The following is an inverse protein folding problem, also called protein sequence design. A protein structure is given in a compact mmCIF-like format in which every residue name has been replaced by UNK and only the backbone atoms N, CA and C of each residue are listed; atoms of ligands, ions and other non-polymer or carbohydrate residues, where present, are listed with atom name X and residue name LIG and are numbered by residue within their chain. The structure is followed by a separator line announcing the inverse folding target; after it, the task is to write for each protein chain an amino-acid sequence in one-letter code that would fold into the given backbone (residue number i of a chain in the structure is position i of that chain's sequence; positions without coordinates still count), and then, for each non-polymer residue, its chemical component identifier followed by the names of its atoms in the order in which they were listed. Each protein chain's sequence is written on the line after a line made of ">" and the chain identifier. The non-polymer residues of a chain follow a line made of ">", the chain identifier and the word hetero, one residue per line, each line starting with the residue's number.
data_IF_850751781758
#
_entry.id   IF_850751781758
#
_cell.length_a   1.000
_cell.length_b   1.000
_cell.length_c   1.000
_cell.angle_alpha   90.00
_cell.angle_beta   90.00
_cell.angle_gamma   90.00
#
_symmetry.space_group_name_H-M   'P 1'
#
loop_
_entity.id
_entity.type
_entity.pdbx_description
1 polymer ?
#
# COMPACT_ATOMS: atom_id res chain seq x y z
N UNK A 1 2.52 -4.69 -4.18
CA UNK A 1 2.65 -5.94 -4.03
C UNK A 1 1.77 -6.78 -5.08
N UNK A 2 1.70 -7.23 -6.20
CA UNK A 2 1.07 -7.80 -7.41
C UNK A 2 0.01 -9.24 -6.85
N UNK A 3 -0.48 -9.91 -7.46
CA UNK A 3 -1.06 -10.74 -7.49
C UNK A 3 0.00 -12.00 -8.30
N UNK A 4 0.80 -11.34 -8.39
CA UNK A 4 2.28 -11.89 -9.04
C UNK A 4 3.57 -12.72 -7.98
N UNK A 5 3.45 -11.25 -7.41
CA UNK A 5 4.76 -11.24 -6.16
C UNK A 5 4.33 -12.73 -5.11
N UNK A 6 3.86 -13.89 -5.51
CA UNK A 6 3.80 -14.75 -4.93
C UNK A 6 4.77 -16.06 -5.48
N UNK A 7 5.77 -16.24 -4.45
CA UNK A 7 6.50 -17.38 -5.07
C UNK A 7 5.81 -18.30 -5.54
N UNK A 8 5.80 -18.75 -6.51
CA UNK A 8 5.07 -20.11 -7.60
C UNK A 8 5.53 -21.29 -6.89
N UNK A 9 6.78 -21.49 -5.90
CA UNK A 9 7.56 -22.44 -4.99
C UNK A 9 5.93 -22.74 -3.86
N UNK A 10 5.80 -21.73 -2.95
CA UNK A 10 4.29 -21.30 -2.30
C UNK A 10 3.57 -21.55 -2.57
N UNK A 11 2.26 -21.19 -3.79
CA UNK A 11 1.22 -20.90 -3.87
C UNK A 11 1.41 -21.81 -5.56
N UNK A 12 0.81 -22.68 -5.77
CA UNK A 12 0.30 -24.05 -6.72
C UNK A 12 -0.23 -22.82 -7.59
N UNK A 13 -0.21 -23.15 -9.16
CA UNK A 13 -0.14 -22.69 -10.30
C UNK A 13 -1.83 -22.40 -10.23
N UNK A 14 -2.80 -22.91 -9.25
CA UNK A 14 -4.04 -23.28 -9.82
C UNK A 14 -4.80 -22.12 -8.48
N UNK A 15 -4.05 -20.88 -8.03
CA UNK A 15 -5.06 -20.23 -6.86
C UNK A 15 -6.02 -19.77 -7.94
N UNK A 16 -7.13 -19.84 -7.43
CA UNK A 16 -8.83 -19.66 -8.03
C UNK A 16 -8.84 -17.85 -8.04
N UNK A 17 -8.52 -16.88 -8.84
CA UNK A 17 -9.06 -15.77 -8.98
C UNK A 17 -10.70 -15.56 -8.49
N UNK A 18 -11.23 -14.98 -7.92
CA UNK A 18 -12.15 -14.29 -7.85
C UNK A 18 -12.90 -14.09 -9.19
N UNK A 19 -14.29 -15.27 -9.13
CA UNK A 19 -15.04 -14.65 -10.26
C UNK A 19 -15.62 -13.47 -10.55
N UNK A 20 -16.35 -13.25 -12.08
CA UNK A 20 -15.82 -11.54 -12.06
C UNK A 20 -17.79 -10.99 -11.46
N UNK A 21 -18.35 -12.01 -11.29
CA UNK A 21 -19.60 -11.40 -10.34
C UNK A 21 -19.52 -11.80 -8.96
N UNK A 22 -18.44 -12.36 -8.36
CA UNK A 22 -17.82 -11.84 -6.67
C UNK A 22 -17.14 -10.77 -6.61
N UNK A 23 -16.77 -9.65 -7.31
CA UNK A 23 -16.35 -8.51 -7.30
C UNK A 23 -17.10 -7.53 -7.48
N UNK A 24 -16.98 -6.34 -6.73
CA UNK A 24 -17.91 -5.66 -6.83
C UNK A 24 -17.45 -4.32 -8.00
N UNK A 25 -18.82 -3.97 -8.55
CA UNK A 25 -19.17 -3.32 -9.94
C UNK A 25 -18.09 -2.15 -8.96
N UNK A 26 -18.26 -0.97 -9.87
CA UNK A 26 -17.64 0.03 -10.10
C UNK A 26 -18.65 0.83 -8.83
N UNK A 27 -19.84 0.68 -9.25
CA UNK A 27 -20.81 1.58 -8.84
C UNK A 27 -21.23 1.32 -7.44
N UNK A 28 -20.98 0.25 -6.86
CA UNK A 28 -21.12 -0.59 -5.97
C UNK A 28 -19.81 0.10 -4.81
N UNK A 29 -18.28 0.01 -5.46
CA UNK A 29 -17.01 0.97 -4.71
C UNK A 29 -17.40 2.11 -4.72
N UNK A 30 -17.89 2.90 -5.75
CA UNK A 30 -18.87 4.33 -5.61
C UNK A 30 -19.49 4.86 -4.42
N UNK A 31 -20.49 3.49 -4.31
CA UNK A 31 -21.62 3.91 -3.30
C UNK A 31 -20.88 4.30 -1.78
N UNK A 32 -19.76 2.38 -1.74
CA UNK A 32 -19.13 2.61 -0.50
C UNK A 32 -17.85 3.77 -0.76
N UNK A 33 -17.65 4.43 -1.07
CA UNK A 33 -16.52 4.86 -0.73
C UNK A 33 -17.79 6.31 -0.40
N UNK A 34 -18.77 7.10 -0.61
CA UNK A 34 -19.26 8.18 -0.69
C UNK A 34 -19.84 7.69 1.03
N UNK A 35 -20.33 6.82 1.09
CA UNK A 35 -20.59 6.17 2.64
C UNK A 35 -19.58 6.61 3.55
N UNK A 36 -18.50 6.36 2.93
CA UNK A 36 -16.97 6.14 4.19
C UNK A 36 -16.76 7.98 3.77
N UNK A 37 -16.55 8.47 2.99
CA UNK A 37 -16.68 9.98 2.56
C UNK A 37 -17.74 10.82 3.95
N UNK A 38 -18.91 10.29 3.78
CA UNK A 38 -19.93 10.80 4.71
C UNK A 38 -19.57 10.75 6.10
N UNK A 39 -19.14 9.40 6.65
CA UNK A 39 -18.27 9.52 8.09
C UNK A 39 -17.13 9.92 7.98
N UNK A 40 -16.27 11.13 7.01
CA UNK A 40 -15.21 11.53 7.55
C UNK A 40 -13.71 10.99 7.05
N UNK A 41 -13.75 9.93 6.12
CA UNK A 41 -13.05 9.67 4.89
C UNK A 41 -12.51 10.55 4.28
N UNK A 42 -11.31 11.37 3.95
CA UNK A 42 -10.50 12.10 3.20
C UNK A 42 -9.90 11.92 1.99
N UNK A 43 -9.40 10.26 2.09
CA UNK A 43 -8.29 9.60 1.58
C UNK A 43 -8.64 8.63 1.01
N UNK A 44 -8.59 8.57 -0.11
CA UNK A 44 -8.69 6.77 -0.85
C UNK A 44 -7.64 6.23 -1.39
N UNK A 45 -7.22 5.02 -1.17
CA UNK A 45 -5.87 4.28 -1.74
C UNK A 45 -6.31 3.25 -2.87
N UNK A 46 -5.99 2.95 -4.01
CA UNK A 46 -6.56 2.06 -4.76
C UNK A 46 -4.89 1.33 -5.03
N UNK A 47 -5.51 -0.07 -4.18
CA UNK A 47 -4.15 -1.14 -4.51
C UNK A 47 -4.76 -2.55 -4.65
N UNK A 48 -4.49 -3.30 -3.79
CA UNK A 48 -4.86 -4.91 -4.36
C UNK A 48 -3.72 -5.78 -4.71
N UNK A 49 -3.96 -6.81 -5.33
CA UNK A 49 -2.48 -7.25 -6.50
C UNK A 49 -2.34 -6.47 -7.19
N UNK A 50 -2.43 -6.38 -8.55
CA UNK A 50 -2.04 -4.82 -8.88
C UNK A 50 -3.21 -4.22 -9.68
N UNK A 51 -3.42 -3.23 -9.60
CA UNK A 51 -4.65 -2.62 -9.58
C UNK A 51 -4.64 -2.13 -10.75
N UNK A 52 -3.71 -1.52 -11.68
CA UNK A 52 -3.84 -1.34 -13.22
C UNK A 52 -4.01 -2.59 -14.08
N UNK A 53 -4.09 -3.80 -13.75
CA UNK A 53 -4.52 -4.83 -14.49
C UNK A 53 -6.00 -4.96 -14.04
N UNK A 54 -6.89 -4.18 -13.76
CA UNK A 54 -8.20 -4.05 -13.80
C UNK A 54 -8.60 -3.16 -15.11
N UNK A 55 -9.38 -3.90 -15.53
CA UNK A 55 -9.78 -3.24 -17.13
C UNK A 55 -10.95 -1.83 -16.64
N UNK A 56 -10.57 -0.91 -17.10
CA UNK A 56 -10.92 0.22 -17.00
C UNK A 56 -11.20 1.23 -15.77
N UNK A 57 -10.16 0.86 -14.82
CA UNK A 57 -9.43 1.59 -13.81
C UNK A 57 -9.94 2.98 -13.63
N UNK A 58 -9.68 4.14 -14.75
CA UNK A 58 -9.83 5.34 -14.90
C UNK A 58 -11.02 5.70 -14.97
N UNK A 59 -12.04 4.57 -15.10
CA UNK A 59 -13.50 5.06 -15.42
C UNK A 59 -13.67 5.07 -13.42
N UNK A 60 -13.15 4.28 -12.69
CA UNK A 60 -13.62 4.13 -11.55
C UNK A 60 -12.60 5.63 -10.80
N UNK A 61 -11.68 5.62 -11.26
CA UNK A 61 -11.39 6.75 -10.83
C UNK A 61 -11.87 8.17 -10.91
N UNK A 62 -12.22 8.36 -12.02
CA UNK A 62 -13.40 9.57 -12.50
C UNK A 62 -14.41 9.38 -12.15
N UNK A 63 -14.86 7.88 -11.10
CA UNK A 63 -16.28 8.01 -10.74
C UNK A 63 -16.10 8.72 -9.09
N UNK A 64 -14.70 8.08 -8.37
CA UNK A 64 -14.48 8.63 -7.21
C UNK A 64 -13.77 9.74 -7.21
N UNK A 65 -13.20 10.54 -8.09
CA UNK A 65 -12.98 12.22 -8.00
C UNK A 65 -14.13 13.21 -7.78
N UNK A 66 -15.25 12.74 -8.19
CA UNK A 66 -16.67 13.49 -8.20
C UNK A 66 -17.20 13.64 -6.38
N UNK A 67 -16.44 12.88 -5.82
CA UNK A 67 -17.05 12.83 -4.18
C UNK A 67 -16.37 13.45 -3.44
N UNK A 68 -17.11 13.86 -2.76
CA UNK A 68 -16.41 15.57 -1.82
C UNK A 68 -17.06 14.92 -0.37
N UNK A 69 -15.58 15.25 0.26
CA UNK A 69 -15.94 15.20 1.81
C UNK A 69 -17.23 16.16 2.70
N UNK A 70 -17.69 15.68 3.40
CA UNK A 70 -18.42 16.84 3.95
C UNK A 70 -18.33 18.34 4.31
N UNK A 71 -17.03 18.62 4.31
CA UNK A 71 -16.72 20.02 4.19
C UNK A 71 -16.26 20.14 2.72
N UNK A 72 -17.10 19.48 1.62
CA UNK A 72 -16.42 20.11 0.33
C UNK A 72 -15.90 19.80 -0.49
N UNK A 73 -14.58 19.64 0.17
CA UNK A 73 -13.22 19.09 -0.39
C UNK A 73 -13.36 18.14 -1.00
N UNK A 74 -12.42 17.53 -2.51
CA UNK A 74 -12.75 16.16 -2.90
C UNK A 74 -11.77 15.39 -2.57
N UNK A 75 -12.05 14.44 -2.69
CA UNK A 75 -10.86 13.06 -1.84
C UNK A 75 -9.47 13.03 -2.73
N UNK A 76 -8.59 12.76 -1.50
CA UNK A 76 -7.38 12.51 -1.70
C UNK A 76 -7.03 11.15 -2.45
N UNK A 77 -7.54 10.73 -3.96
CA UNK A 77 -6.91 9.53 -4.26
C UNK A 77 -5.78 9.54 -4.78
N UNK A 78 -5.20 8.69 -4.18
CA UNK A 78 -4.08 7.83 -4.42
C UNK A 78 -4.33 6.49 -5.10
N UNK A 79 -2.95 5.79 -5.87
CA UNK A 79 -2.85 4.61 -6.30
C UNK A 79 -1.45 3.89 -5.71
N UNK A 80 -1.73 2.33 -5.38
CA UNK A 80 -0.02 1.71 -5.46
C UNK A 80 -0.01 0.21 -6.48
N UNK A 81 1.18 0.62 -6.77
CA UNK A 81 1.24 -0.21 -8.00
C UNK A 81 2.51 -0.46 -8.25
N UNK A 82 2.81 -1.94 -9.21
CA UNK A 82 4.28 -2.74 -9.78
C UNK A 82 4.70 -1.83 -10.39
N UNK A 83 4.46 -0.71 -11.00
CA UNK A 83 4.90 0.10 -12.03
C UNK A 83 4.97 -0.25 -13.86
N UNK A 84 4.71 -1.62 -13.53
CA UNK A 84 5.05 -2.19 -14.96
C UNK A 84 3.80 -2.23 -16.23
N UNK A 85 2.89 -1.56 -15.98
CA UNK A 85 2.27 -1.00 -17.06
C UNK A 85 1.68 0.21 -17.25
N UNK A 86 2.53 1.48 -16.06
CA UNK A 86 2.26 2.56 -15.87
C UNK A 86 2.40 3.59 -16.67
N UNK A 87 3.52 3.24 -17.57
CA UNK A 87 4.06 3.85 -18.67
C UNK A 87 2.73 4.46 -19.61
N UNK A 88 1.61 3.11 -19.69
CA UNK A 88 0.62 3.13 -20.68
C UNK A 88 -0.30 3.44 -19.86
N UNK A 89 -0.66 4.14 -18.49
CA UNK A 89 -1.93 4.34 -18.05
C UNK A 89 -1.29 5.44 -17.50
N UNK A 90 -0.28 6.21 -17.27
CA UNK A 90 -0.04 7.72 -16.09
C UNK A 90 -0.80 8.40 -16.76
N UNK A 91 -1.03 8.92 -17.67
CA UNK A 91 -1.54 10.43 -18.59
C UNK A 91 -3.52 9.76 -18.33
N UNK A 92 -4.03 8.99 -18.67
CA UNK A 92 -5.22 8.55 -18.73
C UNK A 92 -5.86 8.47 -17.14
N UNK A 93 -4.73 8.32 -15.92
CA UNK A 93 -5.31 8.16 -14.50
C UNK A 93 -5.23 9.93 -14.39
N UNK A 94 -4.31 10.27 -14.63
CA UNK A 94 -3.92 11.62 -14.26
C UNK A 94 -5.11 12.57 -14.70
N UNK A 95 -5.79 12.35 -15.78
CA UNK A 95 -6.88 12.75 -16.50
C UNK A 95 -8.22 12.49 -15.68
N UNK A 96 -8.32 11.06 -15.11
CA UNK A 96 -9.19 10.77 -14.28
C UNK A 96 -9.48 11.13 -13.30
N UNK A 97 -8.44 12.19 -12.53
CA UNK A 97 -8.29 12.88 -11.36
C UNK A 97 -7.92 12.04 -10.28
N UNK A 98 -6.85 11.31 -10.88
CA UNK A 98 -5.63 10.90 -9.86
C UNK A 98 -4.63 11.60 -9.19
N UNK A 99 -4.50 11.69 -7.83
CA UNK A 99 -3.59 12.64 -7.16
C UNK A 99 -2.08 12.72 -7.14
N UNK A 100 -2.13 11.27 -6.56
CA UNK A 100 -0.90 10.91 -6.34
C UNK A 100 -0.31 9.31 -6.64
N UNK A 101 0.51 8.88 -6.89
CA UNK A 101 1.27 7.60 -7.36
C UNK A 101 2.17 6.82 -6.41
N UNK A 102 1.57 5.51 -5.77
CA UNK A 102 3.27 5.54 -5.38
C UNK A 102 3.28 4.19 -6.04
N UNK A 103 4.76 3.69 -6.08
CA UNK A 103 5.19 2.90 -7.19
C UNK A 103 6.55 1.75 -6.25
N UNK A 104 5.99 0.90 -6.07
CA UNK A 104 6.72 -0.47 -5.72
C UNK A 104 7.92 -0.73 -6.50
N UNK A 105 9.39 -0.95 -5.75
CA UNK A 105 10.32 -1.00 -6.39
C UNK A 105 11.25 -1.17 -5.16
N UNK A 106 12.03 -2.54 -5.77
CA UNK A 106 12.60 -3.34 -4.54
C UNK A 106 14.22 -3.22 -4.61
N UNK A 107 14.69 -2.84 -5.69
CA UNK A 107 16.04 -2.81 -6.05
C UNK A 107 15.93 -2.10 -7.56
N UNK A 108 17.60 -1.39 -7.97
CA UNK A 108 17.93 -1.39 -9.15
C UNK A 108 18.41 -2.44 -9.98
N UNK A 109 19.16 -3.06 -9.54
CA UNK A 109 19.57 -4.51 -10.34
C UNK A 109 18.51 -5.31 -10.44
N UNK A 110 18.41 -5.85 -12.11
CA UNK A 110 17.24 -6.60 -12.51
C UNK A 110 17.33 -7.53 -12.16
N UNK A 111 18.28 -8.86 -11.43
CA UNK A 111 18.32 -9.82 -11.34
C UNK A 111 17.84 -9.54 -9.05
N UNK A 112 18.55 -8.78 -8.41
CA UNK A 112 18.06 -8.66 -7.14
C UNK A 112 16.13 -7.85 -7.07
N UNK A 113 15.74 -7.23 -7.93
CA UNK A 113 14.63 -6.76 -8.16
C UNK A 113 13.29 -7.94 -8.87
N UNK A 114 13.76 -9.08 -9.81
CA UNK A 114 12.73 -10.36 -10.06
C UNK A 114 12.91 -10.89 -8.96
N UNK A 115 14.20 -11.72 -8.25
CA UNK A 115 14.05 -12.34 -7.16
C UNK A 115 13.01 -11.53 -6.27
N UNK A 116 13.09 -10.71 -5.46
CA UNK A 116 12.45 -9.67 -4.61
C UNK A 116 10.51 -9.62 -4.98
N UNK A 117 10.61 -9.50 -5.99
CA UNK A 117 9.16 -9.23 -6.68
C UNK A 117 8.33 -11.08 -7.61
N UNK A 118 9.28 -11.53 -7.71
CA UNK A 118 8.91 -13.28 -8.42
C UNK A 118 8.01 -12.84 -9.61
N UNK A 119 8.85 -12.05 -10.11
CA UNK A 119 8.23 -11.23 -11.73
C UNK A 119 9.46 -11.38 -12.67
N UNK A 120 8.89 -11.57 -13.78
CA UNK A 120 9.61 -11.74 -15.16
C UNK A 120 9.42 -10.58 -16.37
N UNK A 121 9.15 -9.32 -15.64
CA UNK A 121 9.65 -7.86 -16.53
C UNK A 121 10.90 -6.89 -15.92
N UNK A 122 11.60 -6.58 -16.49
CA UNK A 122 12.48 -5.73 -16.45
C UNK A 122 12.02 -4.69 -15.71
N UNK A 123 13.58 -4.43 -14.56
CA UNK A 123 13.33 -3.12 -13.29
C UNK A 123 13.27 -1.92 -14.31
N UNK A 124 13.63 -1.78 -15.36
CA UNK A 124 13.25 -0.69 -16.33
C UNK A 124 12.37 -0.09 -16.80
N UNK A 125 11.20 -1.34 -16.97
CA UNK A 125 9.80 -1.03 -17.17
C UNK A 125 8.85 -0.28 -15.78
N UNK A 126 9.72 -0.40 -14.77
CA UNK A 126 9.04 0.27 -13.39
C UNK A 126 9.45 1.34 -13.55
N UNK A 127 10.83 1.77 -13.83
CA UNK A 127 11.53 3.23 -14.07
C UNK A 127 10.95 3.79 -15.21
N UNK A 128 10.73 3.32 -16.14
CA UNK A 128 9.67 4.27 -17.33
C UNK A 128 8.52 4.15 -17.09
N UNK A 129 7.75 3.56 -16.54
CA UNK A 129 6.40 3.75 -15.26
C UNK A 129 6.86 4.90 -14.72
N UNK A 130 7.97 5.17 -13.51
CA UNK A 130 8.00 6.31 -12.84
C UNK A 130 8.09 7.53 -13.74
N UNK A 131 8.95 7.42 -14.60
CA UNK A 131 9.01 8.38 -15.52
C UNK A 131 7.79 9.31 -16.45
N UNK A 132 6.95 8.50 -16.95
CA UNK A 132 5.17 8.58 -17.41
C UNK A 132 4.71 9.39 -16.79
N UNK A 133 5.09 8.85 -15.23
CA UNK A 133 4.23 9.66 -14.38
C UNK A 133 4.58 11.10 -14.13
N UNK A 134 5.28 11.28 -13.84
CA UNK A 134 6.27 13.08 -14.07
C UNK A 134 5.94 13.48 -15.41
N UNK A 135 5.82 13.05 -16.60
CA UNK A 135 5.93 13.64 -18.08
C UNK A 135 4.22 13.96 -17.65
N UNK A 136 3.44 12.83 -16.99
CA UNK A 136 1.71 13.48 -17.08
C UNK A 136 1.47 14.00 -15.81
N UNK A 137 2.52 14.79 -15.12
CA UNK A 137 2.14 16.10 -14.15
C UNK A 137 2.08 15.43 -13.08
N UNK A 138 1.98 14.36 -12.42
CA UNK A 138 1.91 14.30 -11.19
C UNK A 138 3.21 14.76 -9.98
N UNK A 139 2.80 15.38 -9.57
CA UNK A 139 3.35 16.23 -8.34
C UNK A 139 3.72 15.63 -7.01
N UNK A 140 2.87 14.70 -6.89
CA UNK A 140 3.44 13.44 -5.38
C UNK A 140 3.94 12.09 -6.09
N UNK A 141 4.65 11.66 -6.52
CA UNK A 141 5.36 10.55 -6.59
C UNK A 141 6.21 9.96 -5.30
N UNK A 142 6.19 8.73 -5.42
CA UNK A 142 6.57 7.98 -3.78
C UNK A 142 6.98 6.94 -4.68
N UNK A 143 8.16 6.23 -4.16
CA UNK A 143 8.65 4.77 -4.37
C UNK A 143 8.75 4.40 -3.16
N UNK A 144 8.31 2.76 -3.14
CA UNK A 144 8.21 1.84 -1.85
C UNK A 144 9.30 1.07 -2.09
N UNK A 145 10.50 0.69 -0.81
CA UNK A 145 11.32 -0.33 -0.78
C UNK A 145 10.96 -1.44 0.11
N UNK A 146 10.29 -2.11 0.05
CA UNK A 146 10.86 -3.01 0.93
C UNK A 146 12.15 -3.63 0.88
N UNK A 147 12.87 -3.73 2.41
CA UNK A 147 14.57 -3.85 3.05
C UNK A 147 14.10 -5.07 3.41
N UNK A 148 14.64 -6.26 3.49
CA UNK A 148 15.07 -7.63 3.46
C UNK A 148 16.52 -7.83 3.79
N UNK A 149 16.83 -8.19 4.75
CA UNK A 149 18.15 -8.16 5.25
C UNK A 149 18.98 -9.58 4.39
N UNK A 150 19.93 -9.93 4.07
CA UNK A 150 20.66 -10.79 3.18
C UNK A 150 20.10 -10.96 1.64
N UNK A 151 19.29 -10.01 1.69
CA UNK A 151 18.44 -9.78 -0.18
C UNK A 151 18.95 -8.58 -1.27
N UNK A 152 18.15 -7.39 -0.22
CA UNK A 152 18.34 -6.10 -1.43
C UNK A 152 18.89 -5.06 -0.40
N UNK A 153 19.43 -5.60 0.54
CA UNK A 153 20.43 -4.34 1.66
C UNK A 153 21.01 -3.76 0.90
N UNK A 154 21.99 -4.47 -0.09
CA UNK A 154 22.86 -3.55 -0.38
C UNK A 154 22.54 -2.39 -1.71
N UNK A 155 21.56 -2.43 -2.19
CA UNK A 155 20.66 -2.00 -3.04
C UNK A 155 20.22 -0.02 -2.66
N UNK A 156 20.32 -0.25 -0.60
CA UNK A 156 19.72 0.87 -0.13
C UNK A 156 20.58 2.57 -0.55
N UNK A 157 21.69 2.69 -0.63
CA UNK A 157 22.16 3.64 -1.41
C UNK A 157 22.42 3.90 -2.42
N UNK A 158 22.13 3.03 -3.62
CA UNK A 158 22.12 3.05 -5.06
C UNK A 158 20.56 3.88 -5.43
N UNK A 159 19.71 3.39 -4.68
CA UNK A 159 17.95 3.39 -4.54
C UNK A 159 18.24 4.91 -3.95
N UNK A 160 18.81 5.29 -3.10
CA UNK A 160 18.86 7.02 -2.37
C UNK A 160 19.32 8.07 -3.50
N UNK A 161 20.44 7.15 -4.11
CA UNK A 161 20.95 7.98 -5.07
C UNK A 161 20.44 8.20 -6.43
N UNK A 162 19.73 7.55 -6.99
CA UNK A 162 18.62 7.45 -7.96
C UNK A 162 17.34 8.45 -7.90
N UNK A 163 17.16 8.34 -6.74
CA UNK A 163 15.58 9.20 -6.44
C UNK A 163 16.45 10.66 -5.93
N UNK A 164 17.51 10.92 -5.35
CA UNK A 164 18.06 12.16 -4.67
C UNK A 164 18.03 13.54 -5.63
N UNK A 165 17.31 14.49 -5.48
CA UNK A 165 17.01 15.13 -6.04
C UNK A 165 16.05 15.37 -7.65
N UNK A 166 15.65 14.24 -7.20
CA UNK A 166 14.19 14.02 -8.76
C UNK A 166 13.03 14.79 -8.44
N UNK A 167 12.78 14.85 -6.87
CA UNK A 167 11.21 15.39 -6.18
C UNK A 167 10.60 13.89 -5.80
N UNK A 168 11.19 13.30 -6.31
CA UNK A 168 10.75 11.78 -5.87
C UNK A 168 10.68 11.34 -4.36
N UNK A 169 9.78 10.97 -3.47
CA UNK A 169 9.95 10.34 -2.24
C UNK A 169 10.27 8.85 -2.24
N UNK A 170 11.52 8.80 -1.61
CA UNK A 170 12.12 7.28 -1.51
C UNK A 170 11.18 6.69 -0.52
N UNK A 171 10.90 5.68 0.07
CA UNK A 171 10.24 5.23 1.47
C UNK A 171 10.86 3.57 1.39
N UNK A 172 11.53 3.88 2.61
CA UNK A 172 12.14 2.33 3.00
C UNK A 172 11.46 1.72 4.00
N UNK A 173 10.68 0.09 3.73
CA UNK A 173 9.97 -0.28 4.89
C UNK A 173 10.56 -1.40 5.24
N UNK A 174 10.24 -1.99 6.16
CA UNK A 174 11.13 -2.71 7.04
C UNK A 174 10.01 -4.50 6.47
N UNK A 175 10.62 -5.05 6.40
CA UNK A 175 10.41 -6.50 5.91
C UNK A 175 9.53 -7.13 7.17
N UNK A 176 8.15 -7.12 6.72
CA UNK A 176 7.22 -8.04 7.97
C UNK A 176 6.38 -9.31 7.22
N UNK A 177 5.91 -9.67 8.10
CA UNK A 177 4.89 -11.00 8.30
C UNK A 177 3.87 -10.98 8.00
N UNK A 178 3.45 -9.93 6.94
CA UNK A 178 2.02 -10.01 5.87
C UNK A 178 1.61 -10.85 5.46
N UNK A 179 0.40 -11.43 5.69
CA UNK A 179 -0.10 -12.74 4.78
C UNK A 179 0.48 -13.73 5.87
N UNK A 180 0.32 -15.00 5.46
CA UNK A 180 0.64 -16.48 6.20
C UNK A 180 1.75 -17.11 5.11
N UNK A 181 2.24 -16.73 4.17
CA UNK A 181 3.11 -17.44 3.25
C UNK A 181 4.01 -17.26 2.64
N UNK A 182 4.82 -15.61 3.54
CA UNK A 182 6.13 -15.49 2.97
C UNK A 182 7.12 -15.95 3.38
N UNK A 183 6.79 -16.90 4.48
CA UNK A 183 8.21 -17.36 4.76
C UNK A 183 9.00 -16.46 6.21
N UNK A 184 8.15 -15.45 6.48
CA UNK A 184 8.90 -14.18 7.25
C UNK A 184 9.81 -15.05 8.52
N UNK A 185 11.31 -14.37 8.64
CA UNK A 185 11.95 -14.59 9.60
C UNK A 185 12.43 -12.95 10.15
N UNK A 186 12.46 -13.16 11.73
CA UNK A 186 13.41 -12.00 12.62
C UNK A 186 14.01 -11.55 12.14
N UNK A 187 15.21 -12.34 11.79
CA UNK A 187 16.60 -12.36 11.52
C UNK A 187 16.74 -11.55 9.89
N UNK A 188 15.95 -11.23 9.24
CA UNK A 188 15.59 -11.03 7.75
C UNK A 188 15.45 -9.06 8.26
N UNK A 189 15.01 -9.26 9.04
CA UNK A 189 14.19 -7.54 9.35
C UNK A 189 15.69 -6.50 9.65
N UNK A 190 15.89 -5.95 8.75
CA UNK A 190 16.78 -4.41 8.71
C UNK A 190 16.16 -3.49 9.39
N UNK A 191 16.40 -3.23 10.64
CA UNK A 191 15.88 -1.64 11.15
C UNK A 191 16.33 -0.40 10.47
N UNK A 192 14.91 0.15 10.37
CA UNK A 192 15.10 1.22 9.91
C UNK A 192 15.89 2.39 10.41
N UNK A 193 15.84 2.71 11.45
CA UNK A 193 17.41 3.04 12.04
C UNK A 193 18.91 2.73 11.37
N UNK A 194 19.14 1.55 10.86
CA UNK A 194 20.39 1.12 10.56
C UNK A 194 19.97 1.81 8.63
N UNK A 195 19.07 1.63 8.39
CA UNK A 195 19.09 1.99 6.70
C UNK A 195 18.72 3.63 7.30
N UNK A 196 18.52 4.55 7.97
CA UNK A 196 18.62 5.83 7.98
C UNK A 196 20.09 6.33 8.45
N UNK A 197 21.19 5.09 9.13
CA UNK A 197 22.48 5.82 9.39
C UNK A 197 23.35 5.14 8.09
N UNK A 198 22.80 4.13 7.51
CA UNK A 198 23.81 4.08 5.92
C UNK A 198 23.68 5.18 5.52
N UNK A 199 22.44 5.71 5.44
CA UNK A 199 22.22 7.01 4.16
C UNK A 199 22.95 7.81 4.77
N UNK A 200 22.77 8.09 5.70
CA UNK A 200 23.44 9.25 6.97
C UNK A 200 24.75 9.43 6.51
N UNK A 201 25.34 8.24 6.47
CA UNK A 201 27.01 8.20 6.16
C UNK A 201 27.57 8.62 4.84
N UNK A 202 26.43 8.32 4.01
CA UNK A 202 27.05 8.64 2.98
C UNK A 202 26.10 10.38 2.36
N UNK A 203 24.90 10.79 2.63
CA UNK A 203 24.30 11.77 2.54
C UNK A 203 23.97 12.18 4.00
N UNK A 204 24.37 13.16 4.46
CA UNK A 204 23.61 13.72 5.45
C UNK A 204 21.89 14.40 5.52
N UNK A 205 21.36 13.55 6.92
CA UNK A 205 19.75 13.57 7.13
C UNK A 205 19.77 14.22 8.06
N UNK A 206 18.61 14.90 8.25
CA UNK A 206 17.71 15.68 9.87
C UNK A 206 16.16 14.99 9.69
N UNK A 207 15.85 15.31 11.00
CA UNK A 207 14.86 14.11 10.73
C UNK A 207 13.37 15.89 10.45
N UNK A 208 12.61 15.40 10.21
CA UNK A 208 11.17 16.33 10.06
C UNK A 208 10.26 15.66 10.77
N UNK A 209 9.15 16.51 10.90
CA UNK A 209 7.70 16.68 11.47
C UNK A 209 7.43 15.79 10.33
N UNK A 210 5.84 14.86 10.90
CA UNK A 210 5.09 14.14 10.27
C UNK A 210 4.09 15.53 9.31
N UNK A 211 3.26 15.11 8.03
CA UNK A 211 2.90 16.68 7.59
C UNK A 211 1.36 15.91 8.08
N UNK A 212 0.70 14.94 8.95
CA UNK A 212 -0.38 15.06 9.56
C UNK A 212 -0.42 14.18 10.64
N UNK A 213 -1.39 13.97 11.94
CA UNK A 213 -1.46 13.24 12.76
C UNK A 213 -1.83 11.22 12.07
N UNK A 214 -0.59 10.72 12.44
CA UNK A 214 -0.58 9.27 11.83
C UNK A 214 -0.07 8.79 11.07
N UNK A 215 0.54 9.98 10.52
CA UNK A 215 1.63 9.66 9.13
C UNK A 215 2.52 8.48 9.86
N UNK A 216 2.16 7.36 8.71
CA UNK A 216 2.80 6.33 8.94
C UNK A 216 4.49 6.23 8.68
N UNK A 217 5.15 7.09 7.78
CA UNK A 217 6.46 6.95 7.25
C UNK A 217 7.21 8.21 8.56
N UNK A 218 8.26 7.94 8.65
CA UNK A 218 9.01 8.94 9.49
C UNK A 218 9.84 9.75 8.49
N UNK A 219 9.90 11.11 8.29
CA UNK A 219 10.52 11.37 7.40
C UNK A 219 11.89 12.06 7.59
N UNK A 220 12.47 12.10 6.90
CA UNK A 220 13.85 12.70 6.94
C UNK A 220 14.55 13.60 5.20
N UNK A 221 14.63 14.55 5.76
CA UNK A 221 15.14 15.42 4.89
C UNK A 221 17.07 15.38 4.64
N UNK A 222 17.28 15.41 3.18
CA UNK A 222 18.94 15.44 2.83
C UNK A 222 19.31 16.83 3.24
N UNK A 223 20.60 16.89 4.18
CA UNK A 223 20.78 18.58 4.47
C UNK A 223 21.04 19.52 3.29
N UNK A 224 21.93 18.92 1.99
CA UNK A 224 21.81 19.75 1.08
C UNK A 224 20.45 20.46 0.75
N UNK A 225 19.46 19.95 1.20
CA UNK A 225 18.07 20.66 0.33
C UNK A 225 17.46 19.32 -0.40
N UNK A 226 18.50 18.45 -1.25
CA UNK A 226 17.89 18.04 -2.65
C UNK A 226 16.83 16.99 -2.28
N UNK A 227 16.08 17.23 -1.52
CA UNK A 227 14.85 16.13 -1.18
C UNK A 227 14.83 15.49 0.04
N UNK A 228 13.76 14.83 0.15
CA UNK A 228 13.45 13.98 1.57
C UNK A 228 12.99 12.24 1.08
N UNK A 229 13.14 11.68 2.43
CA UNK A 229 13.20 10.07 2.12
C UNK A 229 12.06 9.61 3.31
N UNK A 230 11.35 8.90 3.57
CA UNK A 230 10.96 8.21 4.73
C UNK A 230 11.52 6.73 4.83
N UNK A 231 11.45 6.27 6.49
CA UNK A 231 11.10 4.92 7.13
C UNK A 231 9.94 4.65 7.46
N UNK A 232 9.47 3.40 7.13
CA UNK A 232 8.36 2.48 7.84
C UNK A 232 8.78 1.34 8.86
N UNK A 233 8.68 2.01 9.85
CA UNK A 233 9.54 1.00 11.09
C UNK A 233 8.01 0.24 11.35
N UNK A 234 7.83 -0.87 10.73
CA UNK A 234 6.25 -1.65 10.95
C UNK A 234 6.84 -2.87 11.92
N UNK A 235 8.13 -3.43 12.19
CA UNK A 235 8.37 -4.54 12.61
C UNK A 235 8.93 -4.18 14.58
N UNK A 236 9.98 -2.89 14.21
CA UNK A 236 10.85 -2.15 15.15
C UNK A 236 10.70 -1.36 15.86
N UNK A 237 9.23 -0.37 15.36
CA UNK A 237 8.51 0.71 15.92
C UNK A 237 6.99 1.06 15.57
N UNK A 238 6.01 -0.55 16.25
CA UNK A 238 4.85 -0.53 15.78
C UNK A 238 4.11 0.86 16.10
N UNK A 239 3.17 1.62 15.06
CA UNK A 239 2.41 2.42 15.02
C UNK A 239 0.49 2.02 15.52
N UNK A 240 0.29 1.16 16.19
CA UNK A 240 -1.06 0.92 16.27
C UNK A 240 -1.63 1.92 16.57
N UNK A 241 -1.53 2.28 17.44
CA UNK A 241 -2.28 2.80 18.66
C UNK A 241 -2.92 4.26 17.35
N UNK A 242 -1.78 4.70 16.58
CA UNK A 242 -2.37 6.04 15.66
C UNK A 242 -3.11 5.38 14.41
N UNK A 243 -3.40 4.22 14.42
CA UNK A 243 -3.71 3.41 13.15
C UNK A 243 -5.08 3.67 12.69
N UNK A 244 -5.66 4.78 11.53
CA UNK A 244 -6.56 5.51 11.39
C UNK A 244 -6.70 4.45 9.88
N UNK A 245 -6.62 3.10 9.41
CA UNK A 245 -6.25 3.07 8.04
C UNK A 245 -7.53 1.74 7.91
N UNK A 246 -8.35 1.54 7.12
CA UNK A 246 -9.36 0.33 6.82
C UNK A 246 -9.11 0.20 5.58
N UNK A 247 -9.25 -1.47 5.11
CA UNK A 247 -9.37 -1.93 3.48
C UNK A 247 -10.45 -2.48 3.24
N UNK A 248 -11.03 -2.92 2.18
CA UNK A 248 -12.16 -3.02 1.20
C UNK A 248 -11.02 -4.22 0.47
N UNK A 249 -11.67 -5.48 0.66
CA UNK A 249 -11.07 -6.16 -0.51
C UNK A 249 -12.11 -6.25 -1.67
N UNK A 250 -11.55 -6.47 -3.18
CA UNK A 250 -12.63 -6.45 -4.25
C UNK A 250 -13.89 -7.46 -4.15
N UNK A 251 -14.11 -8.04 -3.31
CA UNK A 251 -15.13 -9.17 -2.91
C UNK A 251 -16.16 -7.94 -1.79
N UNK A 252 -15.64 -6.97 -1.55
CA UNK A 252 -16.45 -6.54 -0.32
C UNK A 252 -16.62 -6.81 1.15
N UNK A 253 -15.37 -6.88 1.75
CA UNK A 253 -14.95 -7.77 2.41
C UNK A 253 -14.04 -6.59 3.40
N UNK A 254 -14.34 -5.71 4.28
CA UNK A 254 -13.89 -4.70 5.22
C UNK A 254 -12.79 -5.78 6.46
N UNK A 255 -11.84 -5.08 6.30
CA UNK A 255 -10.64 -5.38 7.17
C UNK A 255 -10.22 -4.17 7.71
N UNK A 256 -9.88 -4.12 9.43
CA UNK A 256 -9.38 -3.03 9.98
C UNK A 256 -8.17 -2.76 10.46
N UNK A 257 -6.92 -3.90 10.03
CA UNK A 257 -5.99 -4.73 10.37
C UNK A 257 -4.98 -5.23 9.27
N UNK A 258 -3.87 -4.85 8.41
CA UNK A 258 -3.07 -5.66 7.47
C UNK A 258 -2.78 -6.83 7.88
N UNK A 259 -3.20 -7.35 9.32
CA UNK A 259 -2.61 -9.02 9.55
C UNK A 259 -4.03 -9.33 10.08
N UNK A 260 -5.14 -8.76 9.89
CA UNK A 260 -6.42 -9.47 10.15
C UNK A 260 -6.25 -10.80 9.39
N UNK A 261 -7.51 -11.71 10.07
CA UNK A 261 -7.66 -13.27 9.82
C UNK A 261 -9.09 -13.05 9.33
N UNK A 262 -9.89 -11.94 9.66
CA UNK A 262 -11.37 -12.29 8.79
C UNK A 262 -11.77 -10.85 8.73
N UNK A 263 -12.48 -10.67 7.22
CA UNK A 263 -13.08 -9.17 6.98
C UNK A 263 -14.84 -9.57 7.43
N UNK A 264 -15.40 -7.67 7.66
CA UNK A 264 -16.86 -8.01 7.57
C UNK A 264 -17.58 -7.99 6.37
N UNK A 265 -18.43 -8.28 5.83
CA UNK A 265 -19.48 -8.55 4.44
C UNK A 265 -19.99 -7.32 4.48
N UNK A 266 -19.38 -6.67 3.49
CA UNK A 266 -20.47 -5.44 3.24
C UNK A 266 -21.00 -5.60 1.67
N UNK A 267 -20.49 -6.46 1.14
CA UNK A 267 -21.09 -6.74 -0.07
C UNK A 267 -22.50 -7.42 -0.38
N UNK A 268 -22.87 -8.22 0.84
CA UNK A 268 -24.02 -8.96 0.85
C UNK A 268 -25.60 -8.05 1.26
N UNK A 269 -24.56 -6.48 2.31
CA UNK A 269 -25.20 -5.35 2.98
C UNK A 269 -25.58 -4.60 1.48
N UNK A 270 -24.90 -4.61 0.36
CA UNK A 270 -24.88 -3.42 -0.67
C UNK A 270 -25.93 -4.20 -1.23
N UNK A 271 -26.14 -5.85 -1.69
CA UNK A 271 -26.62 -6.35 -2.83
C UNK A 271 -28.33 -6.58 -2.22
N UNK A 272 -28.41 -6.93 -0.98
CA UNK A 272 -30.03 -7.16 0.18
C UNK A 272 -30.22 -6.26 0.19
N UNK A 273 -29.51 -4.45 -0.88
CA UNK A 273 -31.07 -3.40 -0.94
C UNK A 273 -30.88 -2.83 0.39
N UNK A 274 -29.53 -2.89 1.53
CA UNK A 274 -29.75 -1.94 2.71
C UNK A 274 -29.22 -0.37 1.86
N UNK A 275 -30.08 0.50 2.98
CA UNK A 275 -29.72 2.14 2.68
C UNK A 275 -28.73 1.98 2.93
N UNK A 276 -28.40 3.60 2.63
CA UNK A 276 -26.93 3.92 2.84
C UNK A 276 -26.67 4.24 4.29
N UNK A 277 -27.74 4.33 5.17
CA UNK A 277 -27.56 4.81 6.68
C UNK A 277 -27.33 3.32 6.97
N UNK A 278 -28.07 2.51 6.84
CA UNK A 278 -28.09 1.00 7.32
C UNK A 278 -26.58 0.96 7.13
N UNK A 279 -25.75 0.62 6.50
CA UNK A 279 -24.42 0.85 5.68
C UNK A 279 -23.29 1.34 6.87
N UNK A 280 -23.66 2.86 6.92
CA UNK A 280 -23.22 3.92 7.46
C UNK A 280 -22.94 3.26 8.95
N UNK A 281 -24.10 3.05 9.90
CA UNK A 281 -24.37 2.55 11.04
C UNK A 281 -23.59 1.00 11.15
N UNK A 282 -23.45 0.20 10.43
CA UNK A 282 -22.77 -1.08 10.09
C UNK A 282 -21.20 -0.69 10.75
N UNK A 283 -20.96 0.24 9.25
CA UNK A 283 -19.42 0.44 9.25
C UNK A 283 -18.73 1.06 10.90
N UNK A 284 -19.63 2.05 11.36
CA UNK A 284 -19.29 2.78 12.92
C UNK A 284 -19.25 2.00 13.82
N UNK A 285 -20.15 0.61 14.05
CA UNK A 285 -20.16 -0.39 14.80
C UNK A 285 -19.14 -1.14 14.28
N UNK A 286 -18.52 -1.42 13.40
CA UNK A 286 -17.37 -2.60 13.36
C UNK A 286 -16.42 -1.55 14.03
N UNK A 287 -16.22 -0.05 13.05
CA UNK A 287 -14.95 0.53 13.72
C UNK A 287 -14.83 1.06 15.26
N UNK A 288 -16.25 1.62 15.74
CA UNK A 288 -15.46 1.31 17.68
C UNK A 288 -15.60 0.26 18.27
N UNK A 289 -15.59 -1.00 17.29
CA UNK A 289 -14.68 -1.88 18.36
C UNK A 289 -13.47 -2.63 18.10
N UNK A 290 -13.16 -1.21 17.36
CA UNK A 290 -11.90 -2.09 16.77
C UNK A 290 -10.17 -1.75 17.80
N UNK A 291 -9.77 -3.25 17.95
CA UNK A 291 -8.81 -3.40 18.83
C UNK A 291 -6.91 -3.93 18.04
N UNK A 292 -7.46 -3.84 17.03
CA UNK A 292 -6.44 -4.29 16.41
C UNK A 292 -4.87 -4.07 16.97
N UNK A 293 -3.64 -4.56 17.39
CA UNK A 293 -2.45 -3.98 17.81
C UNK A 293 -2.00 -4.80 17.81
N UNK A 294 -1.97 -5.59 16.07
CA UNK A 294 -1.10 -6.83 15.66
C UNK A 294 0.51 -6.91 15.76
N UNK A 295 1.12 -5.42 15.41
CA UNK A 295 2.60 -4.94 15.29
C UNK A 295 3.04 -5.02 16.80
N UNK A 296 1.75 -4.31 17.49
CA UNK A 296 2.37 -4.03 18.53
C UNK A 296 2.98 -5.32 19.43
N UNK A 297 1.91 -6.17 19.42
CA UNK A 297 2.12 -7.62 20.65
C UNK A 297 2.37 -8.40 19.71
N UNK A 298 3.02 -8.27 18.55
CA UNK A 298 4.01 -9.32 17.55
C UNK A 298 5.30 -10.09 18.33
N UNK A 299 5.83 -9.10 19.36
CA UNK A 299 7.15 -9.83 19.84
C UNK A 299 6.57 -10.78 20.81
N UNK A 300 5.11 -10.91 21.81
CA UNK A 300 4.72 -11.42 22.60
C UNK A 300 3.87 -12.60 22.40
N UNK A 301 4.20 -12.50 21.43
CA UNK A 301 2.86 -13.87 20.53
C UNK A 301 3.50 -14.93 20.36
N UNK A 302 4.61 -15.71 20.77
CA UNK A 302 5.12 -16.39 20.32
C UNK A 302 4.39 -17.85 20.14
N UNK A 303 3.45 -17.94 20.78
CA UNK A 303 2.52 -19.52 20.96
C UNK A 303 0.95 -19.20 20.56
N UNK A 304 0.30 -18.04 21.10
CA UNK A 304 -1.26 -18.10 21.43
C UNK A 304 -1.36 -17.11 19.81
N UNK A 305 -0.58 -16.60 18.96
CA UNK A 305 -1.29 -16.04 17.88
C UNK A 305 -1.72 -17.20 16.71
N UNK A 306 -1.06 -18.26 16.70
CA UNK A 306 -1.00 -19.70 16.12
C UNK A 306 -2.49 -20.36 16.05
N UNK A 307 -3.23 -19.99 17.11
CA UNK A 307 -4.40 -20.33 17.63
C UNK A 307 -5.68 -19.30 16.63
N UNK A 308 -5.29 -18.02 15.92
CA UNK A 308 -6.32 -17.46 15.45
C UNK A 308 -6.16 -17.63 14.17
N UNK A 309 -6.03 -18.45 13.21
CA UNK A 309 -6.18 -19.13 12.25
C UNK A 309 -5.20 -18.52 11.02
N UNK A 310 -5.03 -19.01 10.16
CA UNK A 310 -3.79 -18.16 9.13
C UNK A 310 -4.38 -16.56 8.68
N UNK A 311 -3.62 -15.51 8.89
CA UNK A 311 -3.53 -14.10 8.07
C UNK A 311 -4.62 -14.12 6.51
N UNK A 312 -5.34 -13.31 6.61
CA UNK A 312 -5.60 -13.36 5.03
C UNK A 312 -4.28 -12.19 4.04
N UNK A 313 -4.03 -12.79 3.39
CA UNK A 313 -2.94 -12.57 2.40
C UNK A 313 -2.88 -11.01 1.96
N UNK A 314 -1.96 -10.14 2.46
CA UNK A 314 -1.79 -9.01 1.84
C UNK A 314 -1.90 -8.79 0.14
N UNK A 315 -1.87 -9.45 -0.92
CA UNK A 315 -2.38 -9.16 -2.25
C UNK A 315 -3.57 -9.63 -2.67
N UNK A 316 -4.66 -10.11 -1.21
CA UNK A 316 -6.02 -9.82 -1.46
C UNK A 316 -6.88 -8.77 -0.99
N UNK A 317 -6.05 -7.98 -0.17
CA UNK A 317 -6.76 -6.97 0.81
C UNK A 317 -5.87 -5.97 0.78
N UNK A 318 -5.16 -5.92 -0.40
CA UNK A 318 -4.59 -4.35 -0.58
C UNK A 318 -3.84 -3.98 0.60
N UNK A 319 -2.25 -3.73 0.30
CA UNK A 319 -0.88 -3.33 1.25
C UNK A 319 -0.42 -1.94 0.57
#
# INVERSE_FOLDING_TARGET
>A
MCIRDRPKEVFNQDYPYLAHDELLSFEEITRLATIFASLGVEKIRLTGGEPLLRKNLEILIGMLAKIQTPQGEPLDLTLTTNGSILRKKAAALKAAGLKRITVSLDGLDDAVFKKMNDVDFPVEDVLDGINAAQEAGFESIKVNMVVQKGSNEHEIISMAERFKGTGIILRFIEYMDVGSSNGWNMAEVLPSQEVIALIHSVHPLEAISANYPGEVAKRWRYQDGSGEIGVISSVTQAFCSDCSRARISTDGQLYLCLFANKGFDFKSMLRSGKSDLEIANAIMSVWSKRDDRYSEIRGSISEQVKSLGPKVEMSYIGG
#
